data_IF_236133421687
#
_entry.id   IF_236133421687
#
_cell.length_a   1.000
_cell.length_b   1.000
_cell.length_c   1.000
_cell.angle_alpha   90.00
_cell.angle_beta   90.00
_cell.angle_gamma   90.00
#
_symmetry.space_group_name_H-M   'P 1'
#
loop_
_entity.id
_entity.type
_entity.pdbx_description
1 polymer ?
#
# COMPACT_ATOMS: atom_id res chain seq x y z
N UNK A 1 -6.54 -5.77 -6.47
CA UNK A 1 -6.57 -4.58 -5.82
C UNK A 1 -8.00 -4.02 -5.44
N UNK A 2 -7.79 -3.77 -4.31
CA UNK A 2 -8.59 -3.31 -3.26
C UNK A 2 -9.07 -1.35 -3.76
N UNK A 3 -10.47 -1.18 -4.83
CA UNK A 3 -10.31 0.17 -5.34
C UNK A 3 -10.89 1.14 -4.10
N UNK A 4 -10.23 2.72 -3.59
CA UNK A 4 -10.90 3.24 -3.21
C UNK A 4 -12.34 3.36 -3.15
N UNK A 5 -13.29 3.42 -2.45
CA UNK A 5 -15.08 4.22 -1.96
C UNK A 5 -15.13 5.29 -2.53
N UNK A 6 -13.99 6.10 -3.01
CA UNK A 6 -14.15 7.78 -3.76
C UNK A 6 -13.66 7.52 -4.18
N UNK A 7 -13.99 8.85 -5.33
CA UNK A 7 -13.16 9.67 -6.13
C UNK A 7 -12.12 10.50 -5.45
N UNK A 8 -11.14 10.31 -6.04
CA UNK A 8 -10.11 11.82 -5.64
C UNK A 8 -9.85 12.21 -6.72
N UNK A 9 -10.50 13.88 -6.62
CA UNK A 9 -9.71 14.82 -7.39
C UNK A 9 -8.87 15.26 -7.39
N UNK A 10 -7.96 15.90 -8.61
CA UNK A 10 -6.92 16.41 -8.28
C UNK A 10 -6.55 17.84 -7.64
N UNK A 11 -6.03 17.24 -6.40
CA UNK A 11 -5.42 18.19 -4.74
C UNK A 11 -6.29 18.24 -3.93
N UNK A 12 -7.17 16.92 -3.70
CA UNK A 12 -7.48 15.88 -2.76
C UNK A 12 -6.97 15.02 -2.08
N UNK A 13 -6.93 15.03 -0.56
CA UNK A 13 -5.85 13.86 -0.54
C UNK A 13 -7.12 12.93 0.06
N UNK A 14 -6.51 11.68 0.31
CA UNK A 14 -7.13 10.36 0.95
C UNK A 14 -6.81 9.56 1.75
N UNK A 15 -6.69 9.17 2.70
CA UNK A 15 -6.79 8.14 3.62
C UNK A 15 -6.78 6.69 3.32
N UNK A 16 -5.40 5.69 3.26
CA UNK A 16 -5.25 4.85 2.28
C UNK A 16 -4.83 3.85 3.72
N UNK A 17 -5.88 2.74 4.41
CA UNK A 17 -5.91 1.95 5.55
C UNK A 17 -5.72 0.15 4.52
N UNK A 18 -4.56 -0.40 5.24
CA UNK A 18 -5.23 -1.85 5.13
C UNK A 18 -4.72 -2.49 6.24
N UNK A 19 -5.75 -3.70 6.75
CA UNK A 19 -4.99 -4.54 8.00
C UNK A 19 -3.69 -5.32 7.77
N UNK A 20 -3.23 -5.40 8.66
CA UNK A 20 -2.14 -6.69 8.44
C UNK A 20 -2.48 -7.29 9.49
N UNK A 21 -1.95 -8.84 9.43
CA UNK A 21 -1.88 -9.53 10.16
C UNK A 21 0.03 -10.42 10.17
N UNK A 22 0.45 -9.94 11.61
CA UNK A 22 1.92 -10.52 11.64
C UNK A 22 1.65 -11.82 11.62
N UNK A 23 2.62 -12.27 10.75
CA UNK A 23 2.97 -13.98 10.46
C UNK A 23 3.41 -14.10 11.97
N UNK A 24 3.50 -15.65 12.13
CA UNK A 24 3.75 -16.45 13.42
C UNK A 24 5.59 -16.99 13.22
N UNK A 25 5.60 -16.56 12.41
CA UNK A 25 7.62 -17.43 12.21
C UNK A 25 8.51 -15.63 12.57
N UNK A 26 8.73 -15.57 13.34
CA UNK A 26 9.98 -14.67 13.95
C UNK A 26 10.49 -13.90 12.72
N UNK A 27 11.14 -12.87 12.22
CA UNK A 27 11.72 -12.61 11.29
C UNK A 27 11.36 -11.08 10.84
N UNK A 28 12.26 -10.71 9.06
CA UNK A 28 11.72 -9.59 8.96
C UNK A 28 11.06 -9.57 7.57
N UNK A 29 9.53 -9.05 7.48
CA UNK A 29 8.84 -8.85 6.25
C UNK A 29 8.36 -7.83 5.84
N UNK A 30 8.40 -7.74 4.27
CA UNK A 30 8.20 -6.43 3.61
C UNK A 30 7.32 -6.47 2.48
N UNK A 31 5.98 -5.67 2.53
CA UNK A 31 5.12 -5.36 1.21
C UNK A 31 5.26 -4.22 0.99
N UNK A 32 5.27 -4.45 -0.44
CA UNK A 32 5.54 -3.33 -1.71
C UNK A 32 4.12 -3.02 -2.22
N UNK A 33 3.91 -1.94 -2.49
CA UNK A 33 2.80 -1.24 -2.94
C UNK A 33 2.89 -0.20 -3.96
N UNK A 34 1.85 -0.28 -5.46
CA UNK A 34 2.16 1.08 -6.19
C UNK A 34 0.53 0.94 -6.58
N UNK A 35 0.08 2.77 -6.95
CA UNK A 35 -1.00 2.93 -6.88
C UNK A 35 -1.39 2.67 -8.63
N UNK A 36 -2.40 2.13 -8.49
CA UNK A 36 -3.16 2.04 -9.90
C UNK A 36 -4.39 2.91 -9.97
N UNK A 37 -4.70 2.88 -11.26
CA UNK A 37 -6.00 3.46 -11.96
C UNK A 37 -6.39 2.68 -12.33
N UNK A 38 -8.25 2.70 -12.91
CA UNK A 38 -9.52 1.31 -13.25
C UNK A 38 -8.68 1.25 -14.47
N UNK A 39 -7.74 1.35 -15.32
CA UNK A 39 -7.12 0.91 -16.60
C UNK A 39 -6.38 -0.29 -16.02
N UNK A 40 -5.73 -0.14 -14.81
CA UNK A 40 -4.75 -0.73 -14.19
C UNK A 40 -3.34 -0.22 -14.45
N UNK A 41 -3.29 1.01 -14.83
CA UNK A 41 -1.68 1.60 -15.29
C UNK A 41 -1.16 1.38 -13.79
N UNK A 42 -0.04 1.54 -13.81
CA UNK A 42 0.71 1.97 -12.30
C UNK A 42 0.56 4.15 -12.51
N UNK A 43 0.31 4.64 -11.33
CA UNK A 43 0.70 6.07 -11.44
C UNK A 43 1.37 6.27 -9.92
N UNK A 44 1.77 7.18 -9.71
CA UNK A 44 2.52 8.27 -8.56
C UNK A 44 3.80 8.51 -8.92
N UNK A 45 4.72 9.05 -7.94
CA UNK A 45 6.06 9.40 -7.95
C UNK A 45 6.98 8.50 -8.17
N UNK A 46 7.63 8.38 -9.28
CA UNK A 46 8.49 7.09 -9.78
C UNK A 46 10.16 7.21 -8.50
N UNK A 47 10.24 5.97 -8.47
CA UNK A 47 11.12 5.52 -6.82
C UNK A 47 10.65 6.03 -5.73
N UNK A 48 9.20 6.27 -5.82
CA UNK A 48 8.54 6.10 -4.18
C UNK A 48 7.48 5.18 -4.16
N UNK A 49 7.51 3.86 -3.76
CA UNK A 49 6.71 2.75 -3.36
C UNK A 49 6.51 3.02 -1.87
N UNK A 50 5.12 2.91 -1.83
CA UNK A 50 4.65 2.33 -0.51
C UNK A 50 5.30 1.24 -0.04
N UNK A 51 5.94 1.28 1.56
CA UNK A 51 6.66 0.39 1.92
C UNK A 51 6.26 -0.34 3.28
N UNK A 52 6.09 -1.09 3.78
CA UNK A 52 5.33 -1.61 4.64
C UNK A 52 6.22 -2.96 5.32
N UNK A 53 7.28 -2.47 6.41
CA UNK A 53 7.98 -3.19 6.89
C UNK A 53 7.73 -3.41 8.37
N UNK A 54 7.73 -5.03 8.37
CA UNK A 54 6.74 -5.36 9.72
C UNK A 54 8.15 -6.20 10.15
N UNK A 55 8.43 -6.28 11.56
CA UNK A 55 10.04 -7.15 12.51
C UNK A 55 8.96 -8.12 13.52
N UNK A 56 9.08 -9.50 13.20
CA UNK A 56 8.23 -10.37 13.99
C UNK A 56 9.33 -10.88 14.77
N UNK A 57 9.24 -10.81 16.26
CA UNK A 57 10.05 -10.86 17.44
C UNK A 57 9.68 -12.05 18.12
N UNK A 58 10.30 -12.80 18.70
CA UNK A 58 9.89 -13.99 19.76
C UNK A 58 9.45 -13.24 21.17
#
# INVERSE_FOLDING_TARGET
PIPLTALVAPGQEVDVSVQFTAPTTPGEYTGYWTMVNAAGIPFGQRGKQLIVKIVVQQ
#
